data_IF_753772506140
#
_entry.id   IF_753772506140
#
_cell.length_a   1.000
_cell.length_b   1.000
_cell.length_c   1.000
_cell.angle_alpha   90.00
_cell.angle_beta   90.00
_cell.angle_gamma   90.00
#
_symmetry.space_group_name_H-M   'P 1'
#
loop_
_entity.id
_entity.type
_entity.pdbx_description
1 polymer ?
#
# COMPACT_ATOMS: atom_id res chain seq x y z
N UNK A 1 -31.98 9.72 -7.36
CA UNK A 1 -30.27 9.31 -7.79
C UNK A 1 -29.62 10.26 -7.00
N UNK A 2 -29.57 10.29 -5.92
CA UNK A 2 -28.87 11.26 -5.25
C UNK A 2 -27.25 11.71 -6.18
N UNK A 3 -27.22 12.90 -6.20
CA UNK A 3 -25.86 13.73 -7.07
C UNK A 3 -24.89 13.80 -5.55
N UNK A 4 -23.86 12.73 -6.00
CA UNK A 4 -23.05 12.80 -5.49
C UNK A 4 -21.92 14.46 -5.55
N UNK A 5 -21.44 14.47 -4.32
CA UNK A 5 -21.51 15.80 -4.33
C UNK A 5 -20.10 16.48 -3.02
N UNK A 6 -18.79 16.37 -3.99
CA UNK A 6 -17.76 16.81 -3.80
C UNK A 6 -17.60 18.12 -2.60
N UNK A 7 -16.48 17.54 -1.76
CA UNK A 7 -16.70 18.46 -0.58
C UNK A 7 -17.01 20.31 -0.63
N UNK A 8 -15.77 20.69 -1.46
CA UNK A 8 -16.21 22.30 -1.55
C UNK A 8 -17.31 22.76 -2.17
N UNK A 9 -18.13 21.73 -2.81
CA UNK A 9 -19.15 22.22 -3.54
C UNK A 9 -20.73 21.99 -2.54
N UNK A 10 -20.35 21.44 -1.25
CA UNK A 10 -21.51 21.31 -0.39
C UNK A 10 -22.54 22.64 -0.09
N UNK A 11 -21.51 23.54 0.17
CA UNK A 11 -21.89 24.88 0.28
C UNK A 11 -23.32 25.62 -1.32
N UNK A 12 -22.99 25.31 -2.38
CA UNK A 12 -23.40 25.60 -3.67
C UNK A 12 -24.25 24.87 -4.42
N UNK A 13 -24.84 23.92 -3.92
CA UNK A 13 -25.95 22.70 -3.96
C UNK A 13 -27.09 23.91 -4.51
N UNK A 14 -27.23 24.80 -4.21
CA UNK A 14 -28.25 25.60 -4.46
C UNK A 14 -28.03 26.36 -5.78
N UNK A 15 -27.25 26.54 -6.30
CA UNK A 15 -26.38 27.23 -7.28
C UNK A 15 -26.34 25.86 -8.99
N UNK A 16 -26.49 24.74 -8.51
CA UNK A 16 -26.27 24.07 -9.19
C UNK A 16 -26.75 23.62 -10.78
N UNK A 17 -28.04 24.82 -11.04
CA UNK A 17 -28.73 25.05 -12.14
C UNK A 17 -27.99 25.92 -12.94
N UNK A 18 -27.29 27.19 -12.55
CA UNK A 18 -26.09 27.98 -12.82
C UNK A 18 -25.00 27.63 -13.31
N UNK A 19 -24.92 28.91 -14.26
CA UNK A 19 -23.71 29.13 -14.94
C UNK A 19 -22.59 29.34 -13.81
N UNK A 20 -21.23 28.66 -14.32
CA UNK A 20 -19.94 28.93 -13.72
C UNK A 20 -19.65 30.39 -13.47
N UNK A 21 -19.74 31.36 -14.77
CA UNK A 21 -20.16 32.68 -14.79
C UNK A 21 -20.68 33.37 -14.27
N UNK A 22 -22.09 32.76 -14.14
CA UNK A 22 -23.17 33.92 -13.25
C UNK A 22 -22.46 33.68 -11.57
N UNK A 23 -22.34 32.46 -11.19
CA UNK A 23 -21.99 32.32 -9.80
C UNK A 23 -20.49 32.86 -9.34
N UNK A 24 -19.44 33.06 -10.14
CA UNK A 24 -17.97 33.42 -10.21
C UNK A 24 -16.94 32.12 -10.01
N UNK A 25 -15.89 32.20 -11.54
CA UNK A 25 -15.31 31.35 -11.61
C UNK A 25 -14.43 31.29 -10.57
N UNK A 26 -13.97 32.37 -9.47
CA UNK A 26 -12.94 32.15 -8.90
C UNK A 26 -13.86 31.79 -7.32
N UNK A 27 -14.84 31.55 -6.75
CA UNK A 27 -15.40 30.64 -5.81
C UNK A 27 -16.12 29.19 -6.50
N UNK A 28 -16.00 28.83 -7.56
CA UNK A 28 -15.98 27.08 -8.29
C UNK A 28 -14.37 27.08 -7.99
N UNK A 29 -13.67 27.40 -8.04
CA UNK A 29 -12.24 27.41 -8.21
C UNK A 29 -11.80 27.02 -6.78
N UNK A 30 -11.99 27.49 -5.76
CA UNK A 30 -11.97 27.72 -4.41
C UNK A 30 -12.73 26.45 -3.85
N UNK A 31 -13.63 26.18 -4.20
CA UNK A 31 -14.24 24.77 -3.86
C UNK A 31 -14.18 23.84 -4.66
N UNK A 32 -13.27 24.13 -6.15
CA UNK A 32 -12.34 23.03 -6.66
C UNK A 32 -11.34 22.06 -5.57
N UNK A 33 -10.26 23.82 -5.16
CA UNK A 33 -9.12 23.39 -4.55
C UNK A 33 -9.56 23.03 -3.60
N UNK A 34 -10.41 22.92 -2.46
CA UNK A 34 -11.13 22.87 -1.55
C UNK A 34 -11.16 21.02 -1.51
N UNK A 35 -12.30 21.08 -2.51
CA UNK A 35 -12.15 19.12 -2.71
C UNK A 35 -10.93 18.51 -3.09
N UNK A 36 -9.60 19.40 -3.62
CA UNK A 36 -9.13 18.16 -3.81
C UNK A 36 -8.01 18.01 -2.58
N UNK A 37 -7.99 19.29 -2.13
CA UNK A 37 -7.40 19.26 -0.63
C UNK A 37 -7.81 18.32 -0.01
N UNK A 38 -9.09 17.79 0.60
CA UNK A 38 -9.57 17.16 1.43
C UNK A 38 -9.69 15.58 0.78
N UNK A 39 -9.77 15.56 -1.20
CA UNK A 39 -9.61 14.28 -0.94
C UNK A 39 -7.95 13.79 -0.52
N UNK A 40 -6.88 14.71 -1.25
CA UNK A 40 -5.86 14.33 -0.91
C UNK A 40 -5.11 14.34 0.58
N UNK A 41 -6.20 15.10 1.45
CA UNK A 41 -5.47 14.07 3.32
C UNK A 41 -6.50 12.88 3.39
N UNK A 42 -7.45 12.29 2.44
CA UNK A 42 -7.77 11.04 2.73
C UNK A 42 -6.90 10.16 2.08
N UNK A 43 -6.57 10.67 0.89
CA UNK A 43 -5.61 9.61 0.00
C UNK A 43 -4.56 9.34 1.12
N UNK A 44 -3.84 10.28 1.70
CA UNK A 44 -2.59 10.43 2.51
C UNK A 44 -2.92 9.55 3.47
N UNK A 45 -3.88 9.57 4.10
CA UNK A 45 -3.68 8.56 5.58
C UNK A 45 -4.38 7.54 5.21
N UNK A 46 -5.16 6.87 3.74
CA UNK A 46 -4.80 5.47 3.58
C UNK A 46 -3.58 4.95 2.97
N UNK A 47 -3.02 5.64 2.37
CA UNK A 47 -1.55 5.67 1.80
C UNK A 47 -0.43 5.54 2.96
N UNK A 48 -0.86 6.05 4.18
CA UNK A 48 0.25 5.37 5.41
C UNK A 48 0.15 4.45 6.31
N UNK A 49 -0.58 3.82 5.83
CA UNK A 49 -1.26 1.85 6.08
C UNK A 49 -0.09 1.12 5.02
N UNK A 50 0.15 1.10 3.61
CA UNK A 50 0.56 0.60 3.40
C UNK A 50 1.74 0.68 2.63
N UNK A 51 2.32 2.22 2.82
CA UNK A 51 3.60 3.01 2.18
C UNK A 51 4.61 3.97 2.99
N UNK A 52 5.63 3.84 3.05
CA UNK A 52 6.43 4.40 3.84
C UNK A 52 7.24 5.75 2.79
N UNK A 53 6.62 6.94 3.32
CA UNK A 53 7.24 8.02 2.28
C UNK A 53 9.00 8.13 2.49
N UNK A 54 9.39 8.30 1.33
CA UNK A 54 11.16 8.63 1.34
C UNK A 54 11.51 9.43 0.26
N UNK A 55 12.67 10.42 0.77
CA UNK A 55 12.71 11.41 -0.28
C UNK A 55 14.27 10.75 -1.22
N UNK A 56 14.85 9.51 -0.92
CA UNK A 56 15.87 8.73 -1.22
C UNK A 56 15.48 8.13 -2.59
N UNK A 57 15.89 8.28 -3.78
CA UNK A 57 15.42 7.93 -5.02
C UNK A 57 16.04 6.26 -5.06
N UNK A 58 16.77 5.68 -4.65
CA UNK A 58 17.44 4.62 -4.49
C UNK A 58 18.16 4.00 -3.43
N UNK A 59 18.50 2.89 -2.83
CA UNK A 59 18.74 2.61 -1.35
C UNK A 59 19.42 1.27 -2.19
N UNK A 60 20.86 1.09 -1.17
CA UNK A 60 21.13 -0.20 -1.19
C UNK A 60 20.96 -1.11 -0.14
N UNK A 61 20.56 -2.48 0.39
CA UNK A 61 20.27 -3.12 1.37
C UNK A 61 21.71 -3.87 1.12
N UNK A 62 22.46 -3.75 2.14
CA UNK A 62 24.00 -4.56 2.16
C UNK A 62 23.03 -5.58 3.30
N UNK A 63 23.16 -6.87 2.61
CA UNK A 63 22.94 -8.52 3.35
C UNK A 63 24.22 -8.88 4.64
N UNK A 64 23.82 -9.44 5.66
CA UNK A 64 24.72 -10.29 6.13
C UNK A 64 25.37 -11.33 5.88
N UNK A 65 26.86 -11.30 5.14
CA UNK A 65 27.43 -12.03 4.41
C UNK A 65 27.19 -13.88 5.06
N UNK A 66 26.28 -14.54 4.09
CA UNK A 66 27.06 -15.73 4.75
C UNK A 66 28.50 -16.64 4.63
N UNK A 67 28.73 -17.10 5.54
CA UNK A 67 30.13 -17.96 5.08
C UNK A 67 30.73 -18.88 6.67
N UNK A 68 31.80 -19.51 6.95
CA UNK A 68 32.24 -19.94 8.16
C UNK A 68 33.11 -19.01 8.38
N UNK A 69 32.97 -19.42 9.69
CA UNK A 69 34.87 -18.63 10.43
C UNK A 69 35.90 -19.25 9.35
N UNK A 70 36.39 -18.47 9.50
CA UNK A 70 37.96 -19.12 8.61
C UNK A 70 38.85 -19.40 9.64
N UNK A 71 39.20 -20.00 8.89
CA UNK A 71 40.88 -21.26 10.10
C UNK A 71 41.59 -19.75 10.89
N UNK A 72 41.62 -19.80 11.78
CA UNK A 72 43.05 -19.00 12.49
C UNK A 72 44.13 -19.70 12.07
N UNK A 73 44.99 -18.01 11.93
CA UNK A 73 46.69 -19.19 11.63
C UNK A 73 47.44 -18.94 13.12
N UNK A 74 48.21 -19.41 13.16
CA UNK A 74 49.27 -19.46 14.49
C UNK A 74 49.26 -18.32 15.29
N UNK A 75 48.94 -17.02 15.05
CA UNK A 75 48.89 -15.75 16.16
C UNK A 75 47.24 -15.31 16.20
N UNK A 76 46.57 -16.62 15.38
CA UNK A 76 44.97 -16.08 16.01
C UNK A 76 44.43 -14.70 14.72
N UNK A 77 44.98 -14.96 13.84
CA UNK A 77 44.49 -13.65 12.55
C UNK A 77 43.93 -14.53 11.69
N UNK A 78 42.19 -14.06 11.65
CA UNK A 78 41.32 -15.00 10.60
C UNK A 78 42.08 -14.70 9.11
N UNK A 79 41.89 -15.66 7.82
CA UNK A 79 41.68 -14.73 6.82
C UNK A 79 40.87 -13.68 6.59
N UNK A 80 40.99 -12.81 5.61
CA UNK A 80 40.27 -11.50 4.83
C UNK A 80 39.04 -12.18 4.45
N UNK A 81 38.09 -11.81 5.07
CA UNK A 81 36.12 -12.17 4.75
C UNK A 81 35.85 -10.97 3.67
N UNK A 82 35.25 -11.28 2.11
CA UNK A 82 34.55 -10.40 1.62
C UNK A 82 32.61 -10.08 2.24
N UNK A 83 32.38 -9.32 2.69
CA UNK A 83 30.86 -9.21 2.95
C UNK A 83 30.35 -9.54 1.45
N UNK A 84 29.19 -10.57 1.69
CA UNK A 84 28.91 -11.51 0.50
C UNK A 84 27.05 -10.73 0.35
N UNK A 85 26.91 -10.42 -0.95
CA UNK A 85 25.38 -9.58 -1.17
C UNK A 85 25.01 -8.56 -0.56
N UNK A 86 24.51 -7.84 -1.40
CA UNK A 86 23.71 -6.54 -1.56
C UNK A 86 22.41 -6.73 -2.52
N UNK A 87 21.54 -5.72 -2.74
CA UNK A 87 20.57 -5.46 -3.44
C UNK A 87 19.98 -4.28 -3.64
N UNK A 88 19.50 -3.87 -4.53
CA UNK A 88 19.53 -2.18 -4.86
C UNK A 88 17.84 -2.02 -4.71
N UNK A 89 17.16 -1.16 -4.11
CA UNK A 89 15.75 -0.93 -4.84
C UNK A 89 15.85 0.53 -4.67
N UNK A 90 15.45 0.65 -5.91
CA UNK A 90 15.07 1.88 -6.50
C UNK A 90 13.30 2.82 -6.34
N UNK A 91 13.34 3.54 -6.31
CA UNK A 91 11.55 4.54 -5.97
C UNK A 91 11.75 5.72 -6.70
N UNK A 92 10.93 5.33 -8.42
CA UNK A 92 10.77 6.40 -9.22
C UNK A 92 9.16 7.18 -8.91
N UNK A 93 9.08 8.24 -8.89
CA UNK A 93 8.02 9.43 -8.75
C UNK A 93 7.30 8.87 -10.46
N UNK A 94 6.23 8.34 -10.35
CA UNK A 94 5.35 8.74 -11.13
C UNK A 94 3.92 9.39 -10.73
N UNK A 95 3.38 9.80 -11.60
CA UNK A 95 2.19 11.34 -12.35
C UNK A 95 1.54 10.96 -12.93
N UNK A 96 0.21 10.96 -12.72
CA UNK A 96 -1.29 11.04 -13.40
C UNK A 96 -1.47 12.32 -13.22
N UNK A 97 -1.96 12.32 -14.77
CA UNK A 97 -2.67 14.14 -14.60
C UNK A 97 -4.35 13.83 -15.42
N UNK A 98 -5.30 14.12 -15.22
CA UNK A 98 -6.59 14.69 -15.64
C UNK A 98 -6.59 15.89 -15.94
N UNK A 99 -6.73 16.41 -17.32
CA UNK A 99 -7.07 17.88 -18.10
C UNK A 99 -8.24 18.40 -17.71
N UNK A 100 -8.49 19.19 -16.76
CA UNK A 100 -9.85 19.75 -15.75
C UNK A 100 -10.19 21.09 -16.87
N UNK A 101 -10.73 20.43 -17.87
CA UNK A 101 -11.58 21.79 -18.83
C UNK A 101 -11.24 21.79 -19.99
N UNK A 102 -11.96 21.58 -20.93
CA UNK A 102 -11.77 21.76 -22.63
C UNK A 102 -11.98 23.58 -22.81
N UNK A 103 -11.47 24.21 -24.01
CA UNK A 103 -11.77 25.10 -24.29
C UNK A 103 -12.54 26.45 -24.30
N UNK A 104 -12.28 27.84 -24.45
CA UNK A 104 -12.92 28.70 -23.67
C UNK A 104 -14.68 28.58 -23.98
N UNK A 105 -14.93 27.96 -24.73
CA UNK A 105 -16.69 27.96 -24.72
C UNK A 105 -17.41 26.79 -23.91
N UNK A 106 -16.55 25.96 -23.76
CA UNK A 106 -17.05 24.47 -22.54
C UNK A 106 -17.08 25.48 -21.11
N UNK A 107 -15.61 26.17 -20.93
CA UNK A 107 -15.60 26.75 -19.34
C UNK A 107 -16.87 27.98 -19.50
N UNK A 108 -17.04 28.28 -20.48
CA UNK A 108 -18.03 29.63 -20.37
C UNK A 108 -18.98 29.10 -20.38
N UNK A 109 -19.81 27.60 -20.85
CA UNK A 109 -20.97 27.04 -20.76
C UNK A 109 -21.39 26.33 -19.82
N UNK A 110 -20.45 25.94 -18.74
CA UNK A 110 -20.52 24.75 -18.01
C UNK A 110 -21.25 25.35 -16.79
N UNK A 111 -21.82 24.75 -16.22
CA UNK A 111 -22.80 24.60 -14.98
C UNK A 111 -22.32 24.66 -13.60
N UNK A 112 -22.27 24.85 -12.50
CA UNK A 112 -21.88 24.47 -11.38
C UNK A 112 -21.73 22.58 -11.11
N UNK A 113 -23.12 22.03 -11.82
CA UNK A 113 -23.16 20.68 -11.33
C UNK A 113 -22.77 20.08 -12.29
N UNK A 114 -22.10 20.91 -13.19
CA UNK A 114 -20.84 19.76 -14.51
C UNK A 114 -19.74 20.21 -13.46
N UNK A 115 -19.05 21.35 -13.27
CA UNK A 115 -18.33 21.11 -12.44
C UNK A 115 -17.67 20.34 -11.16
N UNK A 116 -18.64 20.35 -10.80
CA UNK A 116 -19.01 19.49 -9.44
C UNK A 116 -18.28 18.15 -9.94
N UNK A 117 -19.41 17.48 -10.89
CA UNK A 117 -19.30 16.21 -11.67
C UNK A 117 -17.66 15.98 -12.07
N UNK A 118 -16.94 16.63 -13.15
CA UNK A 118 -15.65 16.91 -13.23
C UNK A 118 -15.25 16.51 -11.82
N UNK A 119 -15.06 17.34 -11.48
CA UNK A 119 -14.40 17.16 -10.01
C UNK A 119 -14.39 15.95 -9.58
N UNK A 120 -15.37 14.78 -8.70
CA UNK A 120 -15.57 13.97 -8.99
C UNK A 120 -15.08 13.34 -9.91
N UNK A 121 -15.03 13.31 -11.17
CA UNK A 121 -14.43 12.23 -12.01
C UNK A 121 -13.08 12.18 -12.16
N UNK A 122 -12.31 13.45 -12.13
CA UNK A 122 -10.74 13.40 -11.45
C UNK A 122 -10.75 12.50 -10.28
N UNK A 123 -11.07 13.02 -9.16
CA UNK A 123 -11.01 12.33 -7.85
C UNK A 123 -11.07 11.05 -8.21
N UNK A 124 -11.88 9.74 -8.69
CA UNK A 124 -12.15 8.52 -9.21
C UNK A 124 -11.12 8.23 -9.34
N UNK A 125 -10.77 9.07 -10.98
CA UNK A 125 -9.73 8.59 -11.76
C UNK A 125 -8.33 8.23 -11.08
N UNK A 126 -7.97 9.25 -10.30
CA UNK A 126 -6.99 9.48 -9.32
C UNK A 126 -7.05 8.55 -8.29
N UNK A 127 -8.01 7.95 -7.95
CA UNK A 127 -8.06 6.68 -6.53
C UNK A 127 -8.08 5.25 -7.67
N UNK A 128 -8.55 5.49 -9.12
CA UNK A 128 -8.08 4.40 -9.45
C UNK A 128 -6.39 4.00 -10.31
N UNK A 129 -6.28 5.13 -10.20
CA UNK A 129 -4.44 5.27 -10.92
C UNK A 129 -3.91 5.00 -9.42
N UNK A 130 -4.19 5.58 -8.00
CA UNK A 130 -3.16 5.13 -7.07
C UNK A 130 -3.62 3.55 -6.26
N UNK A 131 -4.75 2.96 -6.57
CA UNK A 131 -5.03 1.69 -6.33
C UNK A 131 -4.68 0.66 -7.69
N UNK A 132 -4.02 1.03 -8.43
CA UNK A 132 -3.58 -0.13 -9.48
C UNK A 132 -1.63 0.45 -9.34
N UNK A 133 -1.72 1.05 -8.65
CA UNK A 133 -0.09 1.28 -8.81
C UNK A 133 0.44 0.54 -7.48
N UNK A 134 -0.34 0.69 -6.53
CA UNK A 134 -0.57 -0.31 -5.04
C UNK A 134 -0.40 -1.93 -5.16
N UNK A 135 -1.66 -2.10 -5.81
CA UNK A 135 -2.11 -3.58 -6.65
C UNK A 135 -0.46 -3.93 -7.49
N UNK A 136 -0.37 -3.28 -8.37
CA UNK A 136 0.92 -3.82 -9.13
C UNK A 136 2.73 -3.55 -8.48
N UNK A 137 2.71 -3.15 -7.32
CA UNK A 137 3.57 -3.27 -6.14
C UNK A 137 4.14 -4.60 -5.62
N UNK A 138 2.57 -5.33 -5.10
CA UNK A 138 2.32 -6.44 -4.53
C UNK A 138 2.56 -7.32 -5.94
N UNK A 139 1.48 -7.20 -6.66
CA UNK A 139 1.24 -8.26 -7.99
C UNK A 139 2.19 -8.13 -8.91
N UNK A 140 3.20 -7.69 -9.25
CA UNK A 140 3.93 -8.05 -10.47
C UNK A 140 5.58 -8.62 -9.70
N UNK A 141 6.17 -9.19 -10.50
CA UNK A 141 7.07 -9.94 -10.61
C UNK A 141 8.88 -9.82 -10.94
N UNK A 142 7.80 -9.27 -12.01
CA UNK A 142 9.29 -8.63 -12.79
C UNK A 142 9.57 -7.26 -13.12
N UNK A 143 11.14 -7.50 -12.43
CA UNK A 143 11.86 -5.90 -12.65
C UNK A 143 11.65 -5.38 -14.32
N UNK A 144 12.05 -4.17 -13.84
CA UNK A 144 11.91 -3.06 -14.99
C UNK A 144 12.76 -2.00 -14.80
N UNK A 145 13.48 -1.57 -16.02
CA UNK A 145 14.19 -0.12 -16.09
C UNK A 145 13.58 1.15 -15.95
N UNK A 146 13.96 2.10 -15.21
CA UNK A 146 13.08 3.77 -15.28
C UNK A 146 14.40 4.23 -16.05
N UNK A 147 14.19 5.03 -16.52
CA UNK A 147 14.73 6.28 -17.49
C UNK A 147 14.84 7.35 -16.16
N UNK A 148 15.85 7.46 -15.52
CA UNK A 148 15.84 8.81 -14.55
C UNK A 148 16.48 9.93 -15.48
N UNK A 149 16.08 11.33 -15.85
CA UNK A 149 16.63 11.88 -16.79
C UNK A 149 17.22 12.95 -15.94
N UNK A 150 16.43 13.44 -14.72
CA UNK A 150 16.18 14.68 -13.99
C UNK A 150 16.10 14.23 -12.77
N UNK A 151 17.24 15.07 -11.60
CA UNK A 151 17.83 14.94 -9.77
C UNK A 151 16.68 16.10 -9.72
N UNK A 152 17.07 16.25 -8.63
CA UNK A 152 16.61 17.87 -7.69
C UNK A 152 17.00 18.63 -7.92
N UNK A 153 16.27 19.93 -8.15
CA UNK A 153 16.94 21.44 -8.38
C UNK A 153 17.26 21.26 -9.96
N UNK A 154 16.97 20.54 -11.05
CA UNK A 154 17.41 20.67 -12.68
C UNK A 154 18.76 19.91 -12.13
N UNK A 155 19.33 18.87 -11.98
CA UNK A 155 20.30 18.10 -12.09
C UNK A 155 20.14 17.33 -13.06
N UNK A 156 21.27 16.25 -13.55
CA UNK A 156 20.84 15.56 -13.91
C UNK A 156 20.85 14.08 -13.25
N UNK A 157 19.74 12.93 -13.75
CA UNK A 157 19.46 11.83 -12.52
C UNK A 157 20.05 11.02 -12.80
N UNK A 158 20.15 9.47 -12.24
CA UNK A 158 20.37 8.61 -12.00
C UNK A 158 21.12 8.13 -13.17
N UNK A 159 20.39 8.58 -14.49
CA UNK A 159 20.26 7.63 -15.79
C UNK A 159 19.40 6.35 -15.36
N UNK A 160 19.96 5.23 -15.80
CA UNK A 160 18.95 3.79 -15.77
C UNK A 160 18.94 3.45 -13.98
N UNK A 161 17.77 3.39 -13.50
CA UNK A 161 17.63 2.76 -12.37
C UNK A 161 16.69 1.66 -12.59
N UNK A 162 17.27 0.04 -12.06
CA UNK A 162 16.44 -0.73 -11.90
C UNK A 162 15.23 -0.99 -10.35
N UNK A 163 14.16 -0.84 -11.24
CA UNK A 163 13.13 -1.25 -10.14
C UNK A 163 12.72 -2.58 -9.76
N UNK A 164 13.07 -2.78 -8.68
CA UNK A 164 12.34 -4.13 -7.96
C UNK A 164 11.36 -4.71 -7.60
N UNK A 165 10.32 -5.35 -7.51
CA UNK A 165 9.42 -5.68 -7.16
C UNK A 165 9.44 -6.32 -5.82
N UNK A 166 8.59 -7.22 -5.28
CA UNK A 166 8.21 -7.60 -4.24
C UNK A 166 8.95 -8.98 -4.82
N UNK A 167 9.94 -9.33 -3.43
CA UNK A 167 10.24 -10.64 -3.88
C UNK A 167 9.34 -12.05 -4.24
N UNK A 168 9.25 -12.38 -5.49
CA UNK A 168 8.54 -13.35 -5.90
C UNK A 168 9.07 -14.72 -6.59
N UNK A 169 9.80 -15.19 -6.66
CA UNK A 169 10.60 -16.62 -7.52
C UNK A 169 11.42 -15.76 -8.39
N UNK A 170 12.15 -14.54 -7.74
CA UNK A 170 13.31 -13.89 -8.33
C UNK A 170 14.44 -14.51 -8.39
N UNK A 171 16.01 -13.91 -8.92
CA UNK A 171 17.01 -14.61 -8.84
C UNK A 171 17.85 -14.12 -7.78
N UNK A 172 17.27 -13.15 -6.64
CA UNK A 172 18.03 -13.04 -5.19
C UNK A 172 17.91 -14.00 -4.08
N UNK A 173 19.00 -13.90 -3.89
CA UNK A 173 19.64 -14.85 -2.61
C UNK A 173 18.79 -13.92 -1.33
N UNK A 174 17.89 -14.01 -0.55
CA UNK A 174 17.98 -13.96 1.27
C UNK A 174 18.70 -14.94 2.17
N UNK A 175 18.98 -13.81 3.30
CA UNK A 175 19.41 -14.42 3.92
C UNK A 175 18.07 -15.07 5.10
N UNK A 176 18.15 -16.52 5.39
CA UNK A 176 17.08 -17.22 6.04
C UNK A 176 17.30 -17.43 7.25
N UNK A 177 16.97 -17.61 8.69
CA UNK A 177 17.21 -18.04 9.49
C UNK A 177 17.61 -19.60 9.73
N UNK A 178 18.86 -19.81 10.11
CA UNK A 178 19.18 -21.09 10.33
C UNK A 178 19.41 -21.84 9.19
N UNK A 179 19.70 -20.94 7.51
CA UNK A 179 20.07 -21.90 6.28
C UNK A 179 20.70 -20.98 5.36
N UNK A 180 21.06 -21.40 4.58
CA UNK A 180 22.38 -20.96 3.72
C UNK A 180 21.06 -19.97 2.79
N UNK A 181 21.49 -18.81 2.25
CA UNK A 181 20.46 -17.63 1.90
C UNK A 181 19.76 -18.86 0.25
N UNK A 182 18.70 -18.67 0.50
CA UNK A 182 17.27 -18.52 -1.00
C UNK A 182 16.90 -17.61 -1.80
N UNK A 183 16.49 -18.29 -2.36
CA UNK A 183 15.62 -17.61 -3.06
C UNK A 183 14.52 -17.12 -2.64
N UNK A 184 13.44 -15.91 -2.60
CA UNK A 184 11.93 -16.02 -2.12
C UNK A 184 11.15 -16.08 -2.93
N UNK A 185 10.03 -16.23 -2.49
CA UNK A 185 8.49 -16.60 -3.32
C UNK A 185 7.31 -16.15 -1.89
N UNK A 186 6.74 -15.13 -2.36
CA UNK A 186 5.58 -14.32 -1.16
C UNK A 186 4.28 -14.63 -1.93
N UNK A 187 4.22 -15.08 -3.30
CA UNK A 187 3.12 -15.30 -3.65
C UNK A 187 2.45 -17.16 -3.21
N UNK A 188 2.03 -16.68 -1.96
CA UNK A 188 1.68 -18.18 -1.67
C UNK A 188 0.15 -18.48 -1.35
N UNK A 189 -0.48 -17.96 -2.29
CA UNK A 189 -2.28 -18.33 -3.16
C UNK A 189 -2.41 -19.86 -2.83
N UNK A 190 -3.27 -20.46 -2.61
CA UNK A 190 -3.69 -21.74 -2.82
C UNK A 190 -5.36 -21.52 -3.39
N UNK A 191 -5.68 -22.69 -4.34
CA UNK A 191 -6.92 -22.41 -5.06
C UNK A 191 -7.84 -23.76 -4.31
N UNK A 192 -7.29 -24.27 -3.55
CA UNK A 192 -8.57 -25.59 -2.58
C UNK A 192 -8.99 -24.42 -1.64
N UNK A 193 -10.68 -24.75 -1.42
CA UNK A 193 -10.98 -24.58 -0.09
C UNK A 193 -10.30 -24.49 1.31
N UNK A 194 -10.24 -23.57 1.87
CA UNK A 194 -9.59 -23.05 3.08
C UNK A 194 -10.90 -24.11 4.26
N UNK A 195 -10.15 -25.02 4.52
CA UNK A 195 -10.68 -25.97 5.55
C UNK A 195 -9.44 -26.47 6.55
N UNK A 196 -9.79 -27.22 7.61
CA UNK A 196 -8.87 -27.63 8.29
C UNK A 196 -7.61 -28.73 7.79
N UNK A 197 -7.59 -28.98 6.79
CA UNK A 197 -7.35 -29.57 6.67
C UNK A 197 -6.03 -29.35 5.05
N UNK A 198 -6.52 -27.74 5.16
CA UNK A 198 -5.95 -26.93 3.92
C UNK A 198 -6.07 -25.32 4.42
N UNK A 199 -5.46 -25.38 5.88
CA UNK A 199 -5.49 -23.92 6.60
C UNK A 199 -4.30 -23.74 5.81
N UNK A 200 -4.24 -22.70 5.16
CA UNK A 200 -2.84 -21.70 4.65
C UNK A 200 -2.34 -20.80 5.54
N UNK A 201 -2.57 -20.10 6.68
CA UNK A 201 -2.53 -19.65 7.47
C UNK A 201 -1.32 -19.90 8.37
N UNK A 202 -1.08 -20.79 9.14
CA UNK A 202 0.78 -21.41 9.09
C UNK A 202 1.66 -21.24 8.65
N UNK A 203 1.34 -21.63 6.91
CA UNK A 203 2.12 -21.37 5.69
C UNK A 203 2.55 -20.46 5.76
N UNK A 204 1.60 -18.87 5.86
CA UNK A 204 1.97 -17.86 5.24
C UNK A 204 2.86 -17.15 6.25
N UNK A 205 2.78 -17.67 7.71
CA UNK A 205 3.38 -17.03 9.37
C UNK A 205 4.55 -17.47 8.68
N UNK A 206 4.77 -19.14 8.55
CA UNK A 206 6.32 -19.68 8.40
C UNK A 206 6.97 -19.14 6.93
N UNK A 207 6.66 -18.76 6.33
CA UNK A 207 7.15 -17.83 5.25
C UNK A 207 7.41 -16.24 5.43
N UNK A 208 6.61 -15.76 5.99
CA UNK A 208 6.66 -14.28 6.40
C UNK A 208 7.89 -14.05 7.36
N UNK A 209 7.87 -15.06 8.54
CA UNK A 209 8.33 -14.69 9.76
C UNK A 209 10.16 -15.40 9.80
N UNK A 210 10.05 -16.37 8.62
CA UNK A 210 11.61 -17.28 8.33
C UNK A 210 12.76 -16.15 7.99
N UNK A 211 12.71 -14.56 7.40
CA UNK A 211 13.92 -13.39 7.89
C UNK A 211 14.28 -12.82 9.42
N UNK A 212 15.21 -12.59 9.36
CA UNK A 212 15.96 -12.23 10.68
C UNK A 212 15.29 -11.17 11.13
N UNK A 213 14.51 -9.57 10.56
CA UNK A 213 14.04 -8.85 10.73
C UNK A 213 12.83 -8.94 10.90
N UNK A 214 12.05 -10.38 11.05
CA UNK A 214 10.38 -10.27 10.77
C UNK A 214 10.00 -11.42 11.85
N UNK A 215 10.96 -12.06 12.49
CA UNK A 215 11.05 -13.63 13.63
C UNK A 215 9.63 -13.03 14.09
N UNK A 216 9.55 -11.67 14.95
CA UNK A 216 8.47 -11.64 15.71
C UNK A 216 7.52 -10.46 15.23
N UNK A 217 7.51 -10.22 14.12
CA UNK A 217 5.91 -9.48 12.98
C UNK A 217 5.17 -10.08 13.85
N UNK A 218 3.81 -9.24 13.91
CA UNK A 218 2.44 -9.22 14.19
C UNK A 218 2.47 -9.13 12.36
N UNK A 219 1.59 -10.42 11.95
CA UNK A 219 1.12 -10.65 10.84
C UNK A 219 -0.33 -10.23 10.93
N UNK A 220 -0.82 -9.41 9.67
CA UNK A 220 -1.90 -9.31 9.55
C UNK A 220 -2.57 -9.66 7.84
N UNK A 221 -3.82 -10.31 7.72
CA UNK A 221 -4.20 -10.83 6.72
C UNK A 221 -5.53 -10.35 6.40
N UNK A 222 -5.38 -9.77 5.44
CA UNK A 222 -6.71 -8.91 4.99
C UNK A 222 -7.16 -9.98 3.75
N UNK A 223 -8.66 -10.75 4.32
CA UNK A 223 -9.72 -11.65 3.30
C UNK A 223 -10.63 -10.67 2.52
N UNK A 224 -11.04 -11.62 1.71
CA UNK A 224 -12.00 -11.35 1.10
C UNK A 224 -13.54 -11.73 1.66
N UNK A 225 -14.28 -10.63 2.03
CA UNK A 225 -16.07 -11.12 2.57
C UNK A 225 -16.30 -12.48 2.30
N UNK A 226 -16.23 -13.11 0.90
CA UNK A 226 -16.57 -14.48 0.62
C UNK A 226 -16.26 -15.45 1.30
N UNK A 227 -14.99 -15.28 2.03
CA UNK A 227 -13.77 -16.53 2.54
C UNK A 227 -14.45 -15.76 3.89
N UNK A 228 -14.86 -15.13 4.95
CA UNK A 228 -14.92 -14.92 6.24
C UNK A 228 -15.16 -16.19 6.96
N UNK A 229 -16.28 -16.86 6.53
CA UNK A 229 -17.00 -17.94 7.20
C UNK A 229 -16.51 -18.96 7.46
N UNK A 230 -15.34 -19.36 5.76
CA UNK A 230 -14.32 -20.34 5.73
C UNK A 230 -13.19 -20.23 7.13
N UNK A 231 -12.97 -19.53 7.17
CA UNK A 231 -11.90 -18.83 8.09
C UNK A 231 -12.21 -18.92 9.64
N UNK A 232 -13.10 -18.30 10.22
CA UNK A 232 -13.83 -18.66 11.08
C UNK A 232 -14.41 -19.81 11.19
N UNK A 233 -14.45 -20.46 10.80
CA UNK A 233 -14.72 -22.31 10.75
C UNK A 233 -13.75 -23.06 11.22
N UNK A 234 -12.27 -23.10 10.94
CA UNK A 234 -11.09 -22.95 11.32
C UNK A 234 -10.97 -23.31 12.80
N UNK A 235 -10.54 -24.45 13.13
CA UNK A 235 -10.28 -25.31 14.96
C UNK A 235 -9.68 -24.32 15.18
N UNK A 236 -8.46 -23.51 15.06
CA UNK A 236 -7.61 -22.55 15.78
C UNK A 236 -7.68 -21.86 15.60
N UNK A 237 -9.14 -20.80 15.18
CA UNK A 237 -9.56 -19.61 14.64
C UNK A 237 -9.95 -19.24 16.49
N UNK A 238 -9.71 -18.02 16.97
CA UNK A 238 -9.69 -17.35 17.89
C UNK A 238 -10.50 -16.14 17.92
N UNK A 239 -11.57 -15.58 17.82
CA UNK A 239 -12.02 -14.50 17.79
C UNK A 239 -11.71 -13.27 18.66
N UNK A 240 -11.54 -12.61 17.90
CA UNK A 240 -10.53 -11.52 18.87
C UNK A 240 -12.10 -10.70 19.49
N UNK A 241 -11.99 -10.78 21.07
CA UNK A 241 -13.28 -9.61 21.45
C UNK A 241 -13.80 -8.45 20.73
N UNK A 242 -14.61 -8.41 20.03
CA UNK A 242 -14.79 -7.10 18.84
C UNK A 242 -14.69 -6.12 20.13
N UNK A 243 -13.34 -5.34 19.09
CA UNK A 243 -12.69 -4.38 20.03
C UNK A 243 -13.82 -2.92 20.06
N UNK A 244 -14.71 -2.99 19.50
CA UNK A 244 -15.70 -1.97 19.74
C UNK A 244 -16.25 -2.20 20.48
N UNK A 245 -16.32 -3.59 20.71
CA UNK A 245 -17.60 -3.53 22.13
C UNK A 245 -17.15 -4.06 23.79
N UNK A 246 -16.75 -3.75 24.52
CA UNK A 246 -16.85 -4.04 25.55
C UNK A 246 -17.21 -5.35 26.67
N UNK A 247 -17.41 -6.28 26.60
CA UNK A 247 -18.55 -7.17 27.63
C UNK A 247 -18.61 -6.75 28.89
N UNK A 248 -19.98 -6.39 29.40
CA UNK A 248 -20.11 -5.46 30.68
C UNK A 248 -21.44 -6.51 31.39
N UNK A 249 -21.26 -6.57 32.69
CA UNK A 249 -21.98 -7.64 33.61
C UNK A 249 -23.44 -7.39 33.50
N UNK A 250 -23.66 -5.93 32.69
CA UNK A 250 -25.02 -6.00 32.50
C UNK A 250 -25.79 -5.63 31.33
N UNK A 251 -24.90 -4.68 30.54
CA UNK A 251 -24.78 -3.84 29.39
C UNK A 251 -23.24 -4.19 28.69
N UNK A 252 -23.28 -4.20 27.17
CA UNK A 252 -21.99 -4.08 26.66
C UNK A 252 -21.68 -2.89 26.03
N UNK A 253 -20.33 -1.83 26.51
CA UNK A 253 -20.20 -0.84 26.35
C UNK A 253 -19.24 -0.97 25.27
N UNK A 254 -19.80 0.32 23.80
CA UNK A 254 -19.12 0.49 22.77
C UNK A 254 -17.70 1.06 23.14
N UNK A 255 -16.49 0.25 22.99
CA UNK A 255 -15.27 1.16 23.64
C UNK A 255 -13.73 1.21 22.06
N UNK A 256 -13.06 2.10 22.27
CA UNK A 256 -12.95 2.85 21.29
C UNK A 256 -11.47 1.73 20.46
N UNK A 257 -11.69 2.19 18.94
CA UNK A 257 -11.15 1.73 17.98
C UNK A 257 -9.38 1.36 17.94
N UNK A 258 -9.38 -0.17 16.97
CA UNK A 258 -8.09 -1.08 16.57
C UNK A 258 -8.17 0.03 15.11
N UNK A 259 -6.86 0.79 14.99
CA UNK A 259 -6.80 1.31 13.43
C UNK A 259 -6.80 -0.07 12.21
N UNK A 260 -8.04 -0.34 11.79
CA UNK A 260 -8.56 -1.65 10.79
C UNK A 260 -7.56 -1.90 9.53
N UNK A 261 -6.82 -0.32 9.55
CA UNK A 261 -6.09 -0.32 8.32
C UNK A 261 -7.01 0.20 7.06
N UNK A 262 -6.32 -0.80 6.03
CA UNK A 262 -7.53 -0.89 4.64
C UNK A 262 -8.85 -2.09 5.02
N UNK A 263 -8.99 -2.37 6.31
CA UNK A 263 -9.75 -3.33 6.51
C UNK A 263 -11.35 -2.31 7.02
N UNK A 264 -12.92 -3.40 7.13
CA UNK A 264 -13.26 -3.15 8.06
C UNK A 264 -13.96 -3.00 9.19
N UNK A 265 -13.00 -4.50 9.99
CA UNK A 265 -13.49 -5.45 10.94
C UNK A 265 -12.26 -6.33 10.86
N UNK A 266 -11.87 -6.21 12.63
CA UNK A 266 -10.86 -7.02 12.69
C UNK A 266 -11.63 -8.29 13.34
N UNK A 267 -11.29 -9.54 12.51
CA UNK A 267 -12.39 -10.67 13.21
C UNK A 267 -11.61 -11.22 14.20
N UNK A 268 -10.16 -11.57 14.43
CA UNK A 268 -9.73 -12.31 14.55
C UNK A 268 -8.18 -12.85 14.79
N UNK A 269 -7.44 -14.00 15.55
CA UNK A 269 -6.78 -14.66 15.41
C UNK A 269 -6.54 -15.90 14.83
N UNK A 270 -6.03 -16.41 14.03
CA UNK A 270 -5.38 -17.68 13.15
C UNK A 270 -4.37 -18.55 13.09
N UNK A 271 -4.07 -19.98 13.15
CA UNK A 271 -2.85 -20.12 12.63
C UNK A 271 -1.78 -20.47 13.88
N UNK A 272 -1.75 -19.53 14.88
CA UNK A 272 -0.72 -19.41 15.87
C UNK A 272 -0.93 -18.88 17.37
N UNK A 273 -1.88 -19.27 18.41
CA UNK A 273 -2.26 -18.91 19.82
C UNK A 273 -0.98 -19.46 20.44
#
# INVERSE_FOLDING_TARGET
>A
MTIEIAYGFVGMQHLFNKRVQEVGVNRVFDAITQSAAEHTQMINTMMEILVERTTVAQEEFELPGSGTLQPLDEVGIPRPTDTYGFYQVAYPIQGGGDAWGKNRVTSALMTVQEANRHTIEAQNKDADWLARHIIASVLTKDSWTFHDKVGAAGNKGLGNITIMPLANGDVTEYPVTGKQPQTANHYTAQAVAIDNSNNPFPGFYSTLTRYPGSKNATIVAYIPENLQESVEALTDFREVEDADVRAGANRDELVGSIPVGLGDELLGKVGKV
#
